data_IF_323249612260
#
_entry.id   IF_323249612260
#
_cell.length_a   1.000
_cell.length_b   1.000
_cell.length_c   1.000
_cell.angle_alpha   90.00
_cell.angle_beta   90.00
_cell.angle_gamma   90.00
#
_symmetry.space_group_name_H-M   'P 1'
#
loop_
_entity.id
_entity.type
_entity.pdbx_description
1 polymer ?
#
# COMPACT_ATOMS: atom_id res chain seq x y z
N UNK A 1 -3.89 58.89 67.12
CA UNK A 1 -3.26 58.90 66.47
C UNK A 1 -3.47 58.05 64.71
N UNK A 2 -4.22 57.83 63.96
CA UNK A 2 -3.83 56.72 63.15
C UNK A 2 -3.60 58.08 62.04
N UNK A 3 -2.79 57.41 61.31
CA UNK A 3 -1.92 58.06 60.36
C UNK A 3 -2.01 57.13 58.90
N UNK A 4 -3.21 57.34 58.12
CA UNK A 4 -3.71 56.97 56.75
C UNK A 4 -2.53 57.31 56.00
N UNK A 5 -2.10 56.05 54.91
CA UNK A 5 -0.98 55.87 53.99
C UNK A 5 -2.01 55.99 52.64
N UNK A 6 -2.60 56.61 51.95
CA UNK A 6 -2.91 56.52 50.91
C UNK A 6 -2.55 56.33 50.15
N UNK A 7 -1.61 55.08 49.37
CA UNK A 7 -0.78 55.10 48.32
C UNK A 7 -1.78 55.50 47.09
N UNK A 8 -1.06 56.37 46.39
CA UNK A 8 -1.31 57.34 45.40
C UNK A 8 -1.12 55.64 44.41
N UNK A 9 -2.27 55.11 43.44
CA UNK A 9 -2.31 54.71 42.04
C UNK A 9 -1.90 55.55 41.35
N UNK A 10 -1.02 55.54 40.64
CA UNK A 10 -0.57 56.11 39.34
C UNK A 10 -2.00 55.80 38.55
N UNK A 11 -2.42 56.61 38.15
CA UNK A 11 -3.14 56.71 36.59
C UNK A 11 -2.44 55.77 35.43
N UNK A 12 -2.22 54.87 35.23
CA UNK A 12 -1.82 54.67 33.73
C UNK A 12 -2.68 54.66 32.96
N UNK A 13 -2.18 55.75 31.91
CA UNK A 13 -3.55 55.60 30.91
C UNK A 13 -4.06 54.37 29.98
N UNK A 14 -5.42 54.29 29.53
CA UNK A 14 -5.84 52.79 29.02
C UNK A 14 -5.13 52.46 27.53
N UNK A 15 -4.05 53.45 27.26
CA UNK A 15 -3.99 52.91 26.18
C UNK A 15 -2.50 52.13 26.18
N UNK A 16 -1.64 51.66 27.18
CA UNK A 16 -0.42 51.30 27.55
C UNK A 16 -1.34 49.28 28.00
N UNK A 17 -2.76 49.54 28.45
CA UNK A 17 -3.07 48.31 28.52
C UNK A 17 -3.23 47.06 26.83
N UNK A 18 -3.18 48.15 25.60
CA UNK A 18 -4.20 47.33 24.68
C UNK A 18 -2.68 47.53 23.91
N UNK A 19 -1.00 47.88 24.26
CA UNK A 19 -0.18 47.39 23.68
C UNK A 19 0.38 46.06 24.12
N UNK A 20 -0.16 45.45 25.17
CA UNK A 20 0.27 43.77 25.60
C UNK A 20 -0.18 42.75 25.01
N UNK A 21 -1.42 43.31 24.44
CA UNK A 21 -2.47 42.16 23.34
C UNK A 21 -1.41 41.56 22.32
N UNK A 22 -0.81 42.64 21.61
CA UNK A 22 -0.94 42.01 20.14
C UNK A 22 0.65 41.95 19.89
N UNK A 23 1.43 40.84 20.88
CA UNK A 23 2.27 40.47 20.76
C UNK A 23 2.60 38.70 21.41
N UNK A 24 1.76 38.24 21.36
CA UNK A 24 1.53 36.79 21.28
C UNK A 24 -0.08 36.78 20.69
N UNK A 25 0.32 36.84 19.36
CA UNK A 25 -0.21 35.99 18.52
C UNK A 25 1.04 34.98 18.11
N UNK A 26 1.12 34.12 18.70
CA UNK A 26 2.11 33.03 18.21
C UNK A 26 1.56 32.73 17.13
N UNK A 27 2.12 32.73 15.89
CA UNK A 27 1.15 32.21 14.69
C UNK A 27 1.28 30.76 14.41
N UNK A 28 0.17 31.07 14.53
CA UNK A 28 -0.68 29.51 14.50
C UNK A 28 0.41 28.98 13.48
N UNK A 29 0.82 28.26 14.13
CA UNK A 29 2.22 27.11 13.55
C UNK A 29 1.48 26.89 12.04
N UNK A 30 1.89 27.35 11.17
CA UNK A 30 1.33 26.76 9.66
C UNK A 30 1.78 25.48 9.65
N UNK A 31 0.58 24.55 9.06
CA UNK A 31 0.57 23.32 9.17
C UNK A 31 0.18 22.81 7.90
N UNK A 32 0.55 21.27 7.58
CA UNK A 32 0.29 20.72 6.32
C UNK A 32 -0.70 19.63 6.94
N UNK A 33 -1.38 19.60 7.83
CA UNK A 33 -2.23 19.02 8.29
C UNK A 33 -3.45 19.37 7.49
N UNK A 34 -4.18 18.13 6.42
CA UNK A 34 -4.73 18.85 5.83
C UNK A 34 -6.33 19.09 6.08
N UNK A 35 -7.28 20.17 6.32
CA UNK A 35 -7.89 20.66 6.44
C UNK A 35 -9.18 19.88 6.18
N UNK A 36 -10.72 19.88 7.26
CA UNK A 36 -11.46 19.17 7.04
C UNK A 36 -12.23 18.71 5.35
N UNK A 37 -12.01 19.95 4.52
CA UNK A 37 -12.18 19.68 3.16
C UNK A 37 -11.22 18.42 2.15
N UNK A 38 -9.82 18.96 2.27
CA UNK A 38 -8.85 18.67 1.87
C UNK A 38 -8.92 16.75 2.95
N UNK A 39 -8.95 16.79 3.88
CA UNK A 39 -9.33 15.81 4.49
C UNK A 39 -10.26 14.69 3.80
N UNK A 40 -11.40 14.80 3.45
CA UNK A 40 -12.41 14.26 2.80
C UNK A 40 -11.98 14.18 1.76
N UNK A 41 -11.16 14.52 0.69
CA UNK A 41 -10.82 14.53 -0.64
C UNK A 41 -9.94 13.67 -1.00
N UNK A 42 -9.10 13.60 0.30
CA UNK A 42 -8.24 12.59 0.52
C UNK A 42 -8.28 11.20 0.68
N UNK A 43 -9.33 11.15 1.74
CA UNK A 43 -10.06 9.56 2.03
C UNK A 43 -10.71 9.45 0.86
N UNK A 44 -11.73 10.38 0.33
CA UNK A 44 -12.35 9.65 -0.68
C UNK A 44 -11.45 9.58 -1.82
N UNK A 45 -10.54 10.04 -2.56
CA UNK A 45 -9.28 9.68 -3.45
C UNK A 45 -8.72 8.24 -3.15
N UNK A 46 -8.74 8.00 -1.71
CA UNK A 46 -7.95 6.83 -1.28
C UNK A 46 -9.16 5.92 -1.35
N UNK A 47 -10.31 5.57 -0.91
CA UNK A 47 -11.22 4.57 -1.31
C UNK A 47 -11.47 4.15 -2.94
N UNK A 48 -11.03 5.26 -3.74
CA UNK A 48 -11.48 5.06 -5.20
C UNK A 48 -10.01 4.43 -5.50
N UNK A 49 -8.80 4.52 -4.97
CA UNK A 49 -7.84 3.82 -5.33
C UNK A 49 -8.01 2.77 -5.15
N UNK A 50 -8.12 1.83 -3.35
CA UNK A 50 -8.42 0.64 -2.82
C UNK A 50 -9.54 0.32 -3.46
N UNK A 51 -10.33 0.59 -4.48
CA UNK A 51 -11.34 0.07 -5.17
C UNK A 51 -11.37 -0.18 -6.74
N UNK A 52 -9.93 0.15 -6.93
CA UNK A 52 -9.24 0.12 -8.38
C UNK A 52 -9.88 0.52 -9.44
N UNK A 53 -10.39 1.68 -9.01
CA UNK A 53 -10.86 2.96 -9.58
C UNK A 53 -9.95 4.65 -10.00
N UNK A 54 -9.32 4.13 -10.39
CA UNK A 54 -7.89 4.84 -10.35
C UNK A 54 -8.36 6.23 -11.41
N UNK A 55 -8.89 6.27 -12.76
CA UNK A 55 -9.36 7.49 -13.40
C UNK A 55 -10.34 8.71 -12.38
N UNK A 56 -11.12 7.89 -11.23
CA UNK A 56 -12.03 8.56 -10.73
C UNK A 56 -11.01 9.53 -9.39
N UNK A 57 -10.20 8.29 -8.70
CA UNK A 57 -9.48 8.72 -7.93
C UNK A 57 -8.48 10.09 -7.94
N UNK A 58 -7.77 10.33 -9.71
CA UNK A 58 -7.49 11.07 -10.20
C UNK A 58 -8.30 12.41 -10.49
N UNK A 59 -9.64 12.33 -10.68
CA UNK A 59 -10.45 12.76 -10.80
C UNK A 59 -10.81 14.02 -9.56
N UNK A 60 -10.86 13.48 -8.56
CA UNK A 60 -11.42 13.62 -7.30
C UNK A 60 -10.00 14.45 -6.56
N UNK A 61 -8.82 13.73 -6.79
CA UNK A 61 -7.72 14.66 -6.44
C UNK A 61 -7.17 15.93 -6.87
N UNK A 62 -8.08 15.85 -8.12
CA UNK A 62 -7.69 17.29 -9.23
C UNK A 62 -8.74 18.16 -7.91
N UNK A 63 -9.69 18.25 -7.25
CA UNK A 63 -10.17 19.05 -6.28
C UNK A 63 -9.63 19.91 -5.28
N UNK A 64 -8.46 19.06 -5.25
CA UNK A 64 -7.19 19.93 -4.26
C UNK A 64 -6.90 21.00 -4.66
N UNK A 65 -6.72 20.99 -6.12
CA UNK A 65 -5.87 22.84 -6.54
C UNK A 65 -4.13 22.57 -6.46
N UNK A 66 -3.77 22.38 -7.92
CA UNK A 66 -2.66 22.49 -7.69
C UNK A 66 -2.20 24.34 -7.83
N UNK A 67 -2.62 24.67 -6.59
CA UNK A 67 -2.51 26.57 -6.46
C UNK A 67 -1.82 27.34 -5.42
N UNK A 68 -0.53 26.95 -5.31
CA UNK A 68 0.59 27.35 -4.94
C UNK A 68 1.66 26.44 -4.82
N UNK A 69 2.76 26.44 -5.57
CA UNK A 69 3.30 25.61 -6.49
C UNK A 69 4.02 24.61 -6.39
N UNK A 70 3.06 23.60 -6.64
CA UNK A 70 2.93 22.47 -6.34
C UNK A 70 2.54 22.06 -4.64
N UNK A 71 1.29 21.73 -4.91
CA UNK A 71 0.83 21.60 -3.21
C UNK A 71 1.45 19.80 -2.54
N UNK A 72 1.94 19.58 -1.77
CA UNK A 72 3.15 18.15 -1.77
C UNK A 72 1.92 17.22 -1.64
N UNK A 73 1.06 17.32 -1.38
CA UNK A 73 0.16 16.63 -0.85
C UNK A 73 -0.94 16.08 -2.14
N UNK A 74 -1.24 17.01 -2.98
CA UNK A 74 -1.54 16.41 -4.86
C UNK A 74 -0.26 15.88 -4.96
N UNK A 75 0.13 16.35 -5.22
CA UNK A 75 1.44 15.15 -5.88
C UNK A 75 1.42 14.14 -5.23
N UNK A 76 1.92 13.97 -3.99
CA UNK A 76 1.73 12.48 -2.98
C UNK A 76 0.85 11.46 -3.87
N UNK A 77 -0.37 12.19 -3.76
CA UNK A 77 -1.78 11.73 -3.44
C UNK A 77 -1.41 11.22 -5.52
N UNK A 78 -1.34 11.84 -6.39
CA UNK A 78 -0.63 11.32 -7.52
C UNK A 78 0.07 10.46 -7.76
N UNK A 79 1.24 10.47 -7.33
CA UNK A 79 2.11 9.34 -7.04
C UNK A 79 1.29 8.18 -6.65
N UNK A 80 0.85 8.29 -5.37
CA UNK A 80 0.17 6.72 -4.97
C UNK A 80 -0.79 6.35 -6.02
N UNK A 81 -1.84 7.13 -6.42
CA UNK A 81 -2.74 5.98 -7.69
C UNK A 81 -1.58 5.55 -8.55
N UNK A 82 -0.69 6.48 -9.56
CA UNK A 82 0.02 6.21 -10.81
C UNK A 82 0.47 4.68 -9.90
N UNK A 83 1.39 4.52 -8.69
CA UNK A 83 1.94 3.35 -8.18
C UNK A 83 1.07 2.22 -8.16
N UNK A 84 -0.48 2.40 -7.78
CA UNK A 84 -0.99 1.45 -7.31
C UNK A 84 -1.55 0.85 -8.81
N UNK A 85 -2.16 1.75 -9.60
CA UNK A 85 -1.96 1.50 -10.92
C UNK A 85 -1.32 0.62 -11.61
N UNK A 86 0.07 0.96 -11.43
CA UNK A 86 1.57 0.17 -11.88
C UNK A 86 1.28 -1.47 -11.81
N UNK A 87 1.20 -1.11 -10.37
CA UNK A 87 1.03 -2.60 -9.49
C UNK A 87 -0.05 -3.77 -9.53
N UNK A 88 -1.12 -2.85 -10.08
CA UNK A 88 -2.27 -3.84 -10.16
C UNK A 88 -2.04 -3.98 -11.45
N UNK A 89 -1.98 -3.40 -12.51
CA UNK A 89 -1.74 -3.79 -13.96
C UNK A 89 -0.56 -4.49 -14.15
N UNK A 90 0.80 -4.75 -13.62
CA UNK A 90 2.34 -4.67 -14.04
C UNK A 90 2.54 -3.88 -14.68
N UNK A 91 2.12 -2.75 -15.66
CA UNK A 91 2.67 -2.08 -16.17
C UNK A 91 3.03 -1.20 -15.70
N UNK A 92 4.60 -0.70 -16.14
CA UNK A 92 5.43 0.55 -15.18
C UNK A 92 5.64 1.39 -16.39
N UNK A 93 4.38 1.57 -17.63
CA UNK A 93 4.69 2.85 -18.79
C UNK A 93 5.01 4.06 -18.14
N UNK A 94 3.95 4.37 -17.00
CA UNK A 94 3.50 5.72 -16.06
C UNK A 94 4.74 5.95 -15.00
N UNK A 95 5.75 5.37 -15.12
CA UNK A 95 6.99 5.48 -14.49
C UNK A 95 7.38 6.81 -14.07
N UNK A 96 7.83 7.35 -15.07
CA UNK A 96 8.32 8.49 -15.15
C UNK A 96 7.31 9.25 -14.57
N UNK A 97 6.38 9.65 -14.80
CA UNK A 97 5.20 10.33 -14.26
C UNK A 97 5.16 10.38 -12.57
N UNK A 98 5.22 9.15 -12.54
CA UNK A 98 5.23 8.91 -10.83
C UNK A 98 6.42 9.21 -10.14
N UNK A 99 7.69 9.24 -10.99
CA UNK A 99 8.85 9.98 -10.39
C UNK A 99 8.92 11.25 -10.28
N UNK A 100 8.54 12.07 -11.18
CA UNK A 100 8.12 13.04 -11.47
C UNK A 100 7.50 13.79 -10.64
N UNK A 101 6.33 13.00 -10.05
CA UNK A 101 5.47 13.46 -8.88
C UNK A 101 6.19 13.52 -7.38
N UNK A 102 6.97 12.43 -7.10
CA UNK A 102 7.78 12.12 -6.21
C UNK A 102 8.82 12.93 -5.83
N UNK A 103 9.39 13.31 -6.87
CA UNK A 103 10.52 14.43 -6.65
C UNK A 103 9.86 15.98 -6.49
N UNK A 104 8.41 16.26 -6.91
CA UNK A 104 8.16 17.74 -6.62
C UNK A 104 7.50 17.59 -5.52
N UNK A 105 6.90 16.55 -4.72
CA UNK A 105 6.31 16.19 -3.98
C UNK A 105 7.17 16.97 -2.49
N UNK A 106 8.29 16.02 -2.73
CA UNK A 106 9.76 15.93 -1.73
C UNK A 106 10.42 17.51 -1.75
N UNK A 107 10.49 18.09 -2.86
CA UNK A 107 11.07 19.51 -2.97
C UNK A 107 10.62 20.65 -2.54
N UNK A 108 8.98 20.51 -3.00
CA UNK A 108 8.25 21.72 -1.90
C UNK A 108 8.04 20.91 -0.47
N UNK A 109 7.91 19.86 0.11
CA UNK A 109 8.34 19.24 1.21
C UNK A 109 9.89 19.65 2.35
N UNK A 110 10.72 19.90 1.67
CA UNK A 110 11.73 20.37 2.11
C UNK A 110 11.79 21.44 2.47
N UNK A 111 11.41 22.49 1.40
CA UNK A 111 11.10 23.57 1.35
C UNK A 111 10.25 23.94 2.76
N UNK A 112 9.31 23.38 2.84
CA UNK A 112 8.42 23.46 3.79
C UNK A 112 9.10 23.44 5.49
N UNK A 113 9.71 22.01 5.59
CA UNK A 113 10.16 21.43 6.62
C UNK A 113 11.18 22.67 7.15
N UNK A 114 12.09 22.73 6.30
CA UNK A 114 13.04 24.21 6.74
C UNK A 114 12.37 25.19 7.39
N UNK A 115 11.08 25.48 6.77
CA UNK A 115 10.49 26.81 7.19
C UNK A 115 9.71 26.64 8.71
N UNK A 116 9.08 25.56 8.59
CA UNK A 116 8.10 24.81 9.75
C UNK A 116 8.80 23.28 10.17
N UNK A 117 9.22 23.55 10.46
CA UNK A 117 10.30 22.24 11.52
C UNK A 117 9.64 21.36 12.08
N UNK A 118 8.82 21.74 12.85
CA UNK A 118 7.75 21.80 13.92
C UNK A 118 6.76 20.97 13.38
N UNK A 119 6.13 20.98 12.20
CA UNK A 119 5.05 20.19 11.22
C UNK A 119 5.14 19.46 11.25
N UNK A 120 4.52 18.65 12.25
CA UNK A 120 4.63 16.84 12.38
C UNK A 120 4.12 16.30 10.39
N UNK A 121 2.96 16.86 9.84
CA UNK A 121 2.56 16.70 9.27
C UNK A 121 3.37 16.61 7.78
N UNK A 122 4.27 17.77 7.84
CA UNK A 122 5.29 18.31 6.64
C UNK A 122 6.21 16.67 7.10
N UNK A 123 6.62 15.87 8.32
CA UNK A 123 7.64 14.86 7.97
C UNK A 123 7.03 13.45 7.65
N UNK A 124 5.55 13.37 8.31
CA UNK A 124 4.86 12.21 7.59
C UNK A 124 4.87 12.00 6.12
N UNK A 125 4.60 13.87 5.35
CA UNK A 125 4.40 13.41 3.86
C UNK A 125 5.97 13.26 3.73
N UNK A 126 7.12 13.71 4.05
CA UNK A 126 8.07 13.17 3.34
C UNK A 126 8.57 11.52 3.50
N UNK A 127 7.93 11.15 4.84
CA UNK A 127 8.16 9.78 5.47
C UNK A 127 7.63 9.04 4.23
N UNK A 128 6.51 9.73 3.74
CA UNK A 128 5.65 8.89 2.51
C UNK A 128 6.36 8.47 1.14
N UNK A 129 6.47 9.98 1.33
CA UNK A 129 7.20 10.27 -0.37
C UNK A 129 8.34 9.37 -0.82
N UNK A 130 8.96 9.37 0.30
CA UNK A 130 10.57 8.48 0.27
C UNK A 130 10.27 7.14 0.14
N UNK A 131 9.00 6.40 1.21
CA UNK A 131 8.52 5.41 1.25
C UNK A 131 8.30 4.77 0.07
N UNK A 132 7.52 5.28 -1.19
CA UNK A 132 7.61 5.10 -2.52
C UNK A 132 8.79 5.05 -3.16
N UNK A 133 9.48 6.15 -2.57
CA UNK A 133 10.50 6.20 -3.76
C UNK A 133 11.57 4.82 -3.41
N UNK A 134 11.58 4.68 -2.49
CA UNK A 134 12.10 2.77 -1.86
C UNK A 134 11.45 2.16 -2.31
N UNK A 135 10.19 1.74 -2.72
CA UNK A 135 9.80 0.65 -3.26
C UNK A 135 10.13 0.51 -4.58
N UNK A 136 10.05 2.09 -5.23
CA UNK A 136 10.50 1.82 -6.92
C UNK A 136 12.13 1.78 -6.71
N UNK A 137 12.76 2.21 -6.37
CA UNK A 137 14.29 1.82 -6.18
C UNK A 137 14.51 0.16 -6.84
N UNK A 138 13.86 -0.24 -5.60
CA UNK A 138 13.72 -1.86 -4.93
C UNK A 138 13.01 -2.64 -5.96
N UNK A 139 12.18 -2.28 -6.76
CA UNK A 139 11.44 -2.93 -7.80
C UNK A 139 12.18 -2.40 -9.49
N UNK A 140 13.68 -1.65 -9.36
CA UNK A 140 14.67 -1.69 -10.09
C UNK A 140 15.72 -2.06 -9.82
N UNK A 141 16.28 -2.97 -8.72
CA UNK A 141 16.89 -4.03 -8.77
C UNK A 141 18.24 -3.04 -7.51
N UNK A 142 17.73 -1.96 -7.56
CA UNK A 142 18.48 -1.02 -6.51
C UNK A 142 18.86 -1.24 -4.95
N UNK A 143 18.84 -2.42 -4.70
CA UNK A 143 18.49 -2.55 -3.15
C UNK A 143 19.33 -1.69 -1.95
N UNK A 144 20.46 -1.35 -2.40
CA UNK A 144 21.11 -0.31 -1.37
C UNK A 144 20.20 0.85 -1.17
N UNK A 145 20.02 1.30 -2.66
CA UNK A 145 19.18 2.66 -2.85
C UNK A 145 17.94 2.94 -2.09
N UNK A 146 17.32 1.43 -1.90
CA UNK A 146 15.81 0.97 -1.32
C UNK A 146 15.86 0.82 0.08
N UNK A 147 17.15 0.18 0.48
CA UNK A 147 17.14 0.65 1.65
C UNK A 147 17.40 2.18 2.36
N UNK A 148 18.47 2.90 1.54
CA UNK A 148 18.66 4.10 1.84
C UNK A 148 17.52 5.40 2.03
N UNK A 149 16.28 4.62 1.42
CA UNK A 149 15.53 5.47 1.27
C UNK A 149 14.33 5.40 1.96
N UNK A 150 14.26 4.20 2.07
CA UNK A 150 13.56 3.51 3.34
C UNK A 150 13.89 3.25 5.17
N UNK A 151 14.96 3.69 5.16
CA UNK A 151 15.97 4.17 5.96
C UNK A 151 15.75 5.63 6.70
N UNK A 152 15.53 6.74 5.21
CA UNK A 152 14.91 7.94 5.45
C UNK A 152 13.34 8.08 5.62
N UNK A 153 12.88 7.26 5.30
CA UNK A 153 11.63 7.26 5.59
C UNK A 153 11.18 6.98 6.35
N UNK A 154 12.01 6.23 7.50
CA UNK A 154 11.51 5.66 8.95
C UNK A 154 11.67 6.60 9.39
N UNK A 155 12.74 7.54 9.85
CA UNK A 155 13.73 8.44 10.26
C UNK A 155 12.83 9.75 10.10
N UNK A 156 11.91 9.75 9.24
CA UNK A 156 10.95 10.94 9.21
C UNK A 156 9.52 10.38 9.70
N UNK A 157 8.74 9.80 9.27
CA UNK A 157 8.12 8.95 10.29
C UNK A 157 8.01 8.97 11.96
N UNK A 158 9.76 8.68 12.45
CA UNK A 158 9.71 9.25 13.98
C UNK A 158 10.05 10.55 14.55
N UNK A 159 10.22 11.23 13.39
CA UNK A 159 10.43 13.02 13.93
C UNK A 159 8.79 13.46 13.84
N UNK A 160 7.84 12.87 12.70
CA UNK A 160 6.88 13.58 13.03
C UNK A 160 5.71 12.91 14.18
N UNK A 161 6.08 11.63 14.51
CA UNK A 161 5.80 10.71 16.22
C UNK A 161 6.36 11.44 17.03
N UNK A 162 7.42 12.40 17.21
CA UNK A 162 8.30 13.00 17.96
C UNK A 162 7.46 14.70 18.31
N UNK A 163 6.91 14.90 17.16
CA UNK A 163 6.15 16.10 17.74
C UNK A 163 4.52 16.10 17.70
N UNK A 164 4.10 14.72 17.08
CA UNK A 164 2.75 14.28 17.24
C UNK A 164 2.30 13.20 17.54
N UNK A 165 2.24 12.40 18.37
CA UNK A 165 2.59 10.93 19.13
C UNK A 165 0.85 10.49 18.46
N UNK A 166 -0.07 10.85 18.12
CA UNK A 166 -1.50 10.42 18.03
C UNK A 166 -1.31 10.68 16.64
N UNK A 167 -0.49 11.02 15.45
CA UNK A 167 -0.32 10.91 14.29
C UNK A 167 -0.09 9.37 13.75
N UNK A 168 -1.03 8.31 13.82
CA UNK A 168 -0.64 6.97 13.59
C UNK A 168 -0.59 6.54 11.97
N UNK A 169 -0.67 7.26 11.47
CA UNK A 169 -0.24 6.74 9.73
C UNK A 169 1.08 6.49 10.04
N UNK A 170 2.01 7.15 10.40
CA UNK A 170 3.54 6.79 10.38
C UNK A 170 3.94 5.43 10.84
N UNK A 171 2.81 4.56 11.84
CA UNK A 171 2.73 3.48 12.25
C UNK A 171 3.26 2.24 10.70
N UNK A 172 2.04 2.82 10.03
CA UNK A 172 2.13 2.13 8.53
C UNK A 172 3.65 1.77 7.82
N UNK A 173 4.12 2.86 7.71
CA UNK A 173 5.57 2.73 7.27
C UNK A 173 6.72 2.51 8.28
N UNK A 174 6.93 2.55 9.67
CA UNK A 174 7.65 2.29 10.31
C UNK A 174 7.53 0.75 10.69
N UNK A 175 5.73 0.23 10.99
CA UNK A 175 5.89 -1.56 10.94
C UNK A 175 5.99 -1.95 9.99
N UNK A 176 6.00 -1.55 8.68
CA UNK A 176 6.41 -2.28 7.32
C UNK A 176 7.64 -3.01 7.43
N UNK A 177 8.28 -1.38 7.32
CA UNK A 177 9.91 -1.40 7.70
C UNK A 177 10.36 -2.28 8.43
N UNK A 178 10.08 -2.78 10.38
CA UNK A 178 10.73 -3.38 11.18
C UNK A 178 10.22 -4.92 10.79
N UNK A 179 8.96 -5.37 10.28
CA UNK A 179 8.63 -6.43 9.95
C UNK A 179 9.41 -7.30 8.64
N UNK A 180 9.54 -6.09 7.57
CA UNK A 180 10.11 -6.78 6.28
C UNK A 180 11.69 -6.99 6.42
N UNK A 181 12.20 -5.65 7.24
CA UNK A 181 13.80 -5.97 7.21
C UNK A 181 14.00 -6.86 7.71
N UNK A 182 13.10 -7.21 9.05
CA UNK A 182 13.55 -8.38 9.88
C UNK A 182 13.42 -9.61 9.28
N UNK A 183 12.45 -9.90 8.35
CA UNK A 183 11.80 -11.36 7.55
C UNK A 183 13.11 -11.10 6.30
N UNK A 184 13.85 -9.70 5.74
CA UNK A 184 14.64 -10.28 4.48
C UNK A 184 16.32 -10.02 5.19
N UNK A 185 16.28 -9.22 5.49
CA UNK A 185 18.16 -8.75 6.21
C UNK A 185 18.44 -9.82 7.39
N UNK A 186 17.62 -10.51 8.13
CA UNK A 186 18.27 -11.58 9.45
C UNK A 186 18.52 -12.77 8.29
N UNK A 187 17.98 -13.22 7.03
CA UNK A 187 18.55 -14.18 6.33
C UNK A 187 19.88 -13.98 6.09
N UNK A 188 20.77 -12.34 5.70
CA UNK A 188 21.84 -12.33 5.78
C UNK A 188 22.72 -11.56 6.63
N UNK A 189 22.21 -11.18 7.63
CA UNK A 189 22.85 -10.54 9.02
C UNK A 189 21.81 -10.77 10.07
N UNK A 190 22.45 -12.12 10.59
CA UNK A 190 21.52 -13.01 11.59
C UNK A 190 21.42 -12.18 12.88
N UNK A 191 22.77 -11.53 12.91
CA UNK A 191 22.76 -10.89 14.40
C UNK A 191 21.82 -9.35 14.89
N UNK A 192 21.19 -9.08 13.46
CA UNK A 192 19.98 -8.06 13.66
C UNK A 192 19.12 -8.17 14.07
N UNK A 193 18.46 -7.03 15.14
CA UNK A 193 16.96 -7.77 15.81
C UNK A 193 15.55 -8.01 14.77
N UNK A 194 15.19 -8.75 15.91
CA UNK A 194 13.89 -9.67 14.91
C UNK A 194 13.04 -8.61 15.69
N UNK A 195 12.38 -7.63 14.81
CA UNK A 195 11.14 -6.95 14.77
C UNK A 195 10.22 -6.97 14.13
N UNK A 196 9.86 -8.44 13.86
CA UNK A 196 8.55 -8.59 13.92
C UNK A 196 7.13 -8.62 14.59
N UNK A 197 7.35 -9.10 15.19
CA UNK A 197 6.56 -8.48 16.70
C UNK A 197 6.24 -7.41 16.32
N UNK A 198 7.18 -6.43 16.78
CA UNK A 198 7.01 -4.93 16.84
C UNK A 198 6.21 -4.39 15.26
N UNK A 199 6.83 -4.82 14.53
CA UNK A 199 6.32 -5.00 13.64
C UNK A 199 5.29 -5.22 12.74
N UNK A 200 4.16 -6.15 13.29
CA UNK A 200 3.01 -6.61 13.74
C UNK A 200 2.26 -5.85 14.37
N UNK A 201 2.49 -5.61 16.06
CA UNK A 201 1.77 -4.45 16.73
C UNK A 201 2.12 -2.77 15.72
N UNK A 202 2.71 -2.27 15.43
CA UNK A 202 2.47 -1.34 14.67
C UNK A 202 1.79 -0.93 13.37
N UNK A 203 2.11 -2.72 12.85
CA UNK A 203 0.46 -1.89 11.43
C UNK A 203 -0.60 -2.47 11.67
N UNK A 204 -0.89 -3.12 13.06
CA UNK A 204 -1.92 -3.27 13.50
C UNK A 204 -2.73 -1.99 14.20
N UNK A 205 -1.66 -1.51 14.89
CA UNK A 205 -2.21 0.00 15.54
C UNK A 205 -2.61 0.94 14.17
N UNK A 206 -1.69 1.14 13.29
CA UNK A 206 -1.83 2.08 11.88
C UNK A 206 -3.42 1.60 11.57
N UNK A 207 -3.52 0.06 11.24
CA UNK A 207 -4.94 -0.54 10.59
C UNK A 207 -5.90 -0.13 11.48
N UNK A 208 -5.90 0.24 12.75
CA UNK A 208 -6.90 0.74 13.52
C UNK A 208 -7.09 1.73 14.06
N UNK A 209 -6.31 3.15 13.97
CA UNK A 209 -6.32 4.12 14.17
C UNK A 209 -5.76 5.15 13.32
N UNK A 210 -5.04 4.88 12.28
CA UNK A 210 -4.90 5.78 11.48
C UNK A 210 -5.68 6.57 10.46
N UNK A 211 -5.68 7.80 10.33
CA UNK A 211 -6.70 8.34 9.45
C UNK A 211 -6.67 8.60 8.33
N UNK A 212 -5.84 8.36 7.19
CA UNK A 212 -5.48 8.32 5.99
C UNK A 212 -5.35 6.60 5.47
N UNK A 213 -4.37 6.00 6.32
CA UNK A 213 -3.44 4.86 6.05
C UNK A 213 -3.94 3.43 6.39
N UNK A 214 -5.31 3.48 6.81
CA UNK A 214 -5.98 2.59 7.79
C UNK A 214 -5.85 1.33 7.02
N UNK A 215 -6.28 1.30 5.13
CA UNK A 215 -6.37 0.23 3.97
C UNK A 215 -5.36 0.14 3.76
N UNK A 216 -4.12 0.76 3.95
CA UNK A 216 -3.00 0.39 3.46
C UNK A 216 -1.99 -0.29 4.66
N UNK A 217 -2.43 -0.12 5.80
CA UNK A 217 -2.05 -0.72 7.02
C UNK A 217 -2.61 -2.47 7.43
N UNK A 218 -3.48 -2.24 6.43
CA UNK A 218 -4.53 -3.32 7.08
C UNK A 218 -4.11 -4.65 5.61
N UNK A 219 -3.76 -3.83 4.80
CA UNK A 219 -3.06 -4.94 3.30
C UNK A 219 -1.88 -5.34 3.87
N UNK A 220 -0.86 -4.13 4.80
CA UNK A 220 0.80 -4.55 5.03
C UNK A 220 0.64 -5.48 6.26
N UNK A 221 -0.31 -5.38 7.10
CA UNK A 221 -0.55 -6.26 8.09
C UNK A 221 -1.06 -7.98 7.80
N UNK A 222 -2.06 -7.57 6.94
CA UNK A 222 -2.72 -8.99 6.31
C UNK A 222 -1.97 -9.54 5.86
N UNK A 223 -0.99 -8.90 4.89
CA UNK A 223 0.42 -10.24 4.47
C UNK A 223 1.49 -10.73 5.39
N UNK A 224 1.93 -9.84 6.22
CA UNK A 224 2.58 -10.18 7.59
C UNK A 224 2.40 -11.26 8.24
N UNK A 225 1.02 -10.95 8.49
CA UNK A 225 0.24 -12.29 8.72
C UNK A 225 0.01 -13.82 8.15
N UNK A 226 0.03 -13.38 7.02
CA UNK A 226 0.18 -14.67 6.00
C UNK A 226 1.65 -15.20 5.95
N UNK A 227 2.44 -14.46 6.09
CA UNK A 227 3.94 -14.83 6.23
C UNK A 227 4.62 -15.45 7.61
N UNK A 228 3.55 -15.21 8.28
CA UNK A 228 3.83 -16.01 9.86
C UNK A 228 3.13 -17.03 9.78
N UNK A 229 2.10 -17.57 8.47
CA UNK A 229 1.26 -18.13 8.55
C UNK A 229 -0.19 -18.29 10.00
N UNK A 230 0.04 -17.19 10.10
CA UNK A 230 -1.71 -16.73 10.97
C UNK A 230 -2.58 -17.04 10.09
N UNK A 231 -2.86 -17.79 9.49
CA UNK A 231 -3.72 -17.85 8.43
C UNK A 231 -5.48 -17.31 8.73
N UNK A 232 -5.93 -18.04 10.10
CA UNK A 232 -7.11 -17.26 10.80
C UNK A 232 -7.01 -16.03 11.03
N UNK A 233 -6.07 -15.52 11.37
CA UNK A 233 -6.16 -13.69 11.45
C UNK A 233 -6.07 -13.18 9.98
N UNK A 234 -5.15 -13.43 9.23
CA UNK A 234 -5.29 -13.29 7.72
C UNK A 234 -6.34 -12.81 7.23
N UNK A 235 -7.19 -13.79 7.38
CA UNK A 235 -8.33 -13.99 6.49
C UNK A 235 -9.73 -13.28 7.04
N UNK A 236 -9.51 -12.71 8.60
CA UNK A 236 -10.13 -12.25 8.85
C UNK A 236 -10.45 -10.20 8.11
N UNK A 237 -8.82 -10.23 8.32
CA UNK A 237 -8.54 -8.92 8.05
C UNK A 237 -9.23 -8.29 5.89
N UNK A 238 -8.37 -9.72 5.22
CA UNK A 238 -8.82 -9.87 4.26
C UNK A 238 -10.15 -10.02 3.57
N UNK A 239 -10.89 -10.51 4.61
CA UNK A 239 -12.75 -10.81 4.21
C UNK A 239 -12.96 -9.03 4.70
N UNK A 240 -12.49 -8.32 5.97
CA UNK A 240 -12.91 -6.76 5.71
C UNK A 240 -12.60 -5.93 4.91
N UNK A 241 -10.96 -6.12 4.42
CA UNK A 241 -10.86 -5.19 3.28
C UNK A 241 -11.66 -5.91 1.73
N UNK A 242 -12.15 -6.95 1.49
CA UNK A 242 -12.80 -7.12 0.58
C UNK A 242 -14.48 -6.77 0.70
N UNK A 243 -14.81 -6.84 1.72
CA UNK A 243 -16.45 -6.36 2.18
C UNK A 243 -16.46 -4.42 2.33
N UNK A 244 -15.15 -3.90 2.57
CA UNK A 244 -15.15 -2.53 2.39
C UNK A 244 -14.65 -1.93 0.72
N UNK A 245 -14.16 -2.83 0.50
CA UNK A 245 -13.75 -2.42 -1.00
C UNK A 245 -14.72 -2.48 -2.20
N UNK A 246 -15.62 -3.26 -2.19
CA UNK A 246 -16.63 -4.01 -2.96
C UNK A 246 -15.89 -5.05 -3.57
N UNK A 247 -14.95 -5.41 -3.52
CA UNK A 247 -14.14 -6.93 -3.79
C UNK A 247 -12.91 -6.42 -4.72
N UNK A 248 -12.66 -5.21 -4.79
CA UNK A 248 -10.91 -5.03 -5.49
C UNK A 248 -9.99 -5.88 -5.20
N UNK A 249 -9.63 -6.14 -6.36
CA UNK A 249 -7.93 -6.55 -6.29
C UNK A 249 -7.31 -6.99 -5.23
N UNK A 250 -7.03 -5.96 -4.69
CA UNK A 250 -6.09 -6.02 -3.63
C UNK A 250 -6.43 -7.13 -2.40
N UNK A 251 -7.70 -6.99 -2.20
CA UNK A 251 -8.47 -8.14 -0.89
C UNK A 251 -8.20 -9.02 -1.69
N UNK A 252 -8.63 -9.60 -2.80
CA UNK A 252 -8.88 -10.99 -3.84
C UNK A 252 -7.29 -11.23 -3.88
N UNK A 253 -6.07 -10.62 -4.48
CA UNK A 253 -4.62 -10.87 -4.13
C UNK A 253 -4.11 -11.96 -2.71
N UNK A 254 -4.76 -10.79 -1.67
CA UNK A 254 -4.39 -11.28 0.19
C UNK A 254 -5.05 -12.89 0.12
N UNK A 255 -6.51 -12.41 -0.18
CA UNK A 255 -7.54 -13.81 0.24
C UNK A 255 -6.89 -15.42 -0.79
N UNK A 256 -6.67 -15.30 -2.11
CA UNK A 256 -6.21 -16.15 -3.04
C UNK A 256 -4.50 -16.49 -2.29
N UNK A 257 -3.40 -15.14 -2.04
CA UNK A 257 -2.47 -15.86 -1.14
C UNK A 257 -2.72 -16.90 -0.02
N UNK A 258 -3.66 -16.10 1.09
CA UNK A 258 -4.08 -17.17 2.32
C UNK A 258 -4.19 -18.20 1.77
N UNK A 259 -5.55 -18.45 1.26
CA UNK A 259 -6.27 -19.95 0.19
C UNK A 259 -4.80 -20.84 -0.33
N UNK A 260 -3.72 -20.11 -0.72
CA UNK A 260 -2.79 -21.01 -1.54
C UNK A 260 -2.10 -21.36 -0.97
N UNK A 261 -1.53 -20.88 0.18
CA UNK A 261 -0.73 -21.01 1.19
C UNK A 261 -1.35 -21.88 2.56
N UNK A 262 -2.15 -22.02 2.50
CA UNK A 262 -3.44 -23.26 3.56
C UNK A 262 -3.04 -24.29 2.59
N UNK A 263 -3.12 -24.34 1.30
CA UNK A 263 -3.47 -25.71 0.65
C UNK A 263 -4.68 -25.71 0.27
N UNK A 264 -5.98 -24.96 0.81
CA UNK A 264 -7.31 -24.79 0.11
C UNK A 264 -7.26 -24.52 -0.94
N UNK A 265 -7.34 -25.57 -1.88
CA UNK A 265 -7.94 -26.16 -3.18
C UNK A 265 -8.96 -25.47 -3.91
N UNK A 266 -9.69 -25.84 -3.09
CA UNK A 266 -11.33 -25.13 -3.56
C UNK A 266 -11.51 -23.79 -3.54
N UNK A 267 -11.11 -23.01 -2.49
CA UNK A 267 -11.12 -21.88 -2.32
C UNK A 267 -10.10 -20.68 -2.92
N UNK A 268 -9.16 -21.36 -2.92
CA UNK A 268 -8.31 -20.56 -3.97
C UNK A 268 -8.51 -20.63 -5.58
N UNK A 269 -9.28 -21.81 -5.62
CA UNK A 269 -9.19 -22.05 -7.46
C UNK A 269 -10.68 -21.24 -7.42
N UNK A 270 -11.85 -20.87 -6.78
CA UNK A 270 -12.22 -19.95 -6.81
C UNK A 270 -12.00 -18.23 -6.89
N UNK A 271 -11.01 -18.22 -6.30
CA UNK A 271 -10.63 -16.64 -5.68
C UNK A 271 -9.88 -16.31 -6.95
N UNK A 272 -8.90 -16.84 -7.21
CA UNK A 272 -8.38 -16.74 -8.51
C UNK A 272 -9.21 -16.83 -9.72
N UNK A 273 -10.38 -17.72 -10.14
CA UNK A 273 -11.30 -17.14 -11.17
C UNK A 273 -11.97 -15.60 -10.92
N UNK A 274 -12.25 -14.88 -9.52
CA UNK A 274 -12.27 -14.26 -9.67
C UNK A 274 -11.24 -13.04 -10.14
N UNK A 275 -9.92 -13.09 -9.45
CA UNK A 275 -9.12 -12.46 -9.95
C UNK A 275 -8.96 -12.53 -11.81
N UNK A 276 -9.21 -13.33 -12.06
CA UNK A 276 -9.17 -13.66 -13.39
C UNK A 276 -10.12 -12.66 -14.35
N UNK A 277 -11.01 -12.98 -13.88
CA UNK A 277 -12.81 -12.44 -13.87
C UNK A 277 -12.85 -10.67 -13.96
N UNK A 278 -11.88 -10.04 -12.98
CA UNK A 278 -11.51 -8.72 -12.88
C UNK A 278 -10.81 -7.87 -13.77
N UNK A 279 -9.84 -8.75 -13.55
CA UNK A 279 -8.50 -8.51 -14.55
C UNK A 279 -9.01 -8.20 -16.63
N UNK A 280 -9.48 -9.43 -16.49
CA UNK A 280 -10.14 -9.37 -18.26
C UNK A 280 -11.51 -8.62 -18.00
N UNK A 281 -12.23 -8.20 -17.33
CA UNK A 281 -12.65 -7.24 -17.36
C UNK A 281 -12.62 -5.58 -17.24
N UNK A 282 -11.52 -5.05 -16.50
CA UNK A 282 -10.70 -3.66 -16.91
C UNK A 282 -10.05 -3.85 -18.49
N UNK A 283 -10.15 -4.65 -19.57
CA UNK A 283 -9.65 -4.52 -20.65
C UNK A 283 -8.27 -4.20 -20.73
N UNK A 284 -7.89 -4.15 -19.91
CA UNK A 284 -5.70 -3.90 -19.83
C UNK A 284 -5.21 -5.11 -19.84
N UNK A 285 -4.35 -5.77 -21.04
CA UNK A 285 -3.93 -6.89 -21.35
C UNK A 285 -2.66 -7.35 -20.28
N UNK A 286 -3.16 -7.55 -18.93
CA UNK A 286 -2.71 -7.95 -17.86
C UNK A 286 -2.15 -9.35 -18.00
N UNK A 287 -1.00 -9.58 -19.17
CA UNK A 287 -0.59 -11.14 -18.97
C UNK A 287 0.00 -11.83 -18.04
N UNK A 288 0.77 -10.99 -17.24
CA UNK A 288 1.18 -10.86 -16.53
C UNK A 288 0.99 -11.45 -15.04
N UNK A 289 -0.22 -10.92 -14.79
CA UNK A 289 -1.16 -11.04 -13.87
C UNK A 289 -2.25 -12.21 -14.09
N UNK A 290 -2.74 -12.58 -15.28
CA UNK A 290 -3.34 -13.60 -15.85
C UNK A 290 -2.64 -14.97 -15.85
N UNK A 291 -1.76 -14.60 -16.12
CA UNK A 291 -0.90 -16.30 -16.49
C UNK A 291 -0.59 -16.24 -14.67
N UNK A 292 -0.41 -15.58 -14.28
CA UNK A 292 -0.24 -16.53 -12.27
C UNK A 292 -1.17 -16.91 -11.87
N UNK A 293 -2.20 -16.07 -12.35
CA UNK A 293 -3.50 -16.40 -11.88
C UNK A 293 -4.33 -17.59 -12.44
N UNK A 294 -4.18 -17.92 -13.75
CA UNK A 294 -4.53 -19.00 -14.44
C UNK A 294 -3.94 -20.51 -14.28
N UNK A 295 -2.40 -20.02 -13.72
CA UNK A 295 -1.78 -21.30 -13.65
C UNK A 295 -1.96 -21.69 -12.00
N UNK A 296 -2.43 -20.92 -11.01
CA UNK A 296 -2.87 -20.97 -10.09
C UNK A 296 -4.10 -21.91 -10.24
N UNK A 297 -4.96 -21.42 -10.46
CA UNK A 297 -6.26 -21.78 -10.13
C UNK A 297 -6.52 -23.91 -11.35
N UNK A 298 -5.69 -23.52 -12.19
CA UNK A 298 -4.96 -24.77 -12.93
C UNK A 298 -4.49 -25.61 -11.97
N UNK A 299 -3.72 -25.14 -11.59
CA UNK A 299 -3.06 -26.37 -10.46
C UNK A 299 -4.00 -26.70 -8.77
N UNK A 300 -4.85 -25.65 -9.01
CA UNK A 300 -5.87 -26.20 -8.35
C UNK A 300 -6.78 -27.43 -8.23
N UNK A 301 -7.62 -26.34 -9.27
CA UNK A 301 -8.42 -27.63 -9.88
C UNK A 301 -7.89 -29.34 -10.61
N UNK A 302 -6.42 -29.25 -11.16
CA UNK A 302 -6.02 -30.51 -11.40
C UNK A 302 -5.80 -31.41 -9.55
N UNK A 303 -5.54 -30.89 -8.83
CA UNK A 303 -5.53 -31.59 -7.44
C UNK A 303 -6.84 -31.92 -6.82
N UNK A 304 -7.83 -30.76 -7.21
CA UNK A 304 -8.98 -31.33 -6.82
C UNK A 304 -9.62 -32.52 -8.32
N UNK A 305 -9.04 -32.71 -8.82
CA UNK A 305 -9.50 -33.78 -9.97
C UNK A 305 -10.29 -33.34 -11.00
N UNK A 306 -10.70 -31.99 -11.03
CA UNK A 306 -11.11 -30.92 -12.22
C UNK A 306 -10.45 -30.89 -13.57
N UNK A 307 -10.28 -32.26 -14.13
CA UNK A 307 -9.00 -32.13 -14.62
C UNK A 307 -9.49 -31.28 -16.53
N UNK A 308 -10.64 -31.15 -17.12
CA UNK A 308 -11.35 -30.67 -17.80
C UNK A 308 -11.34 -29.38 -17.50
N UNK A 309 -11.87 -28.54 -16.52
CA UNK A 309 -11.39 -27.09 -16.19
C UNK A 309 -9.91 -26.80 -16.38
N UNK A 310 -9.16 -28.00 -15.28
CA UNK A 310 -7.78 -27.25 -15.16
C UNK A 310 -6.96 -27.08 -16.19
N UNK A 311 -7.75 -27.78 -17.50
CA UNK A 311 -7.55 -28.14 -19.16
C UNK A 311 -7.25 -26.42 -19.57
N UNK A 312 -8.33 -26.08 -19.42
CA UNK A 312 -9.38 -24.67 -20.17
C UNK A 312 -8.43 -23.66 -19.34
N UNK A 313 -7.62 -23.58 -18.25
CA UNK A 313 -6.55 -22.76 -17.36
C UNK A 313 -5.26 -22.68 -18.16
N UNK A 314 -4.98 -23.67 -18.32
CA UNK A 314 -3.70 -24.21 -19.13
C UNK A 314 -3.57 -23.65 -20.48
N UNK A 315 -4.15 -24.16 -20.96
CA UNK A 315 -4.78 -24.02 -22.59
C UNK A 315 -4.63 -22.48 -22.73
N UNK A 316 -5.51 -21.66 -21.93
CA UNK A 316 -5.53 -20.27 -22.00
C UNK A 316 -4.33 -19.89 -21.54
N UNK A 317 -3.10 -19.62 -20.94
CA UNK A 317 -1.75 -19.51 -20.53
C UNK A 317 -1.01 -19.94 -21.65
N UNK A 318 -1.47 -20.46 -22.58
CA UNK A 318 -0.33 -20.87 -24.04
C UNK A 318 -1.30 -20.03 -25.38
N UNK A 319 -2.41 -19.58 -24.92
CA UNK A 319 -2.63 -18.74 -26.06
C UNK A 319 -2.25 -17.21 -26.15
N UNK A 320 -2.44 -16.75 -24.91
CA UNK A 320 -1.57 -15.39 -24.49
C UNK A 320 0.11 -15.32 -25.07
N UNK A 321 -0.16 -13.78 -26.08
CA UNK A 321 1.02 -13.31 -26.81
C UNK A 321 1.81 -12.15 -25.95
N UNK A 322 2.58 -12.57 -24.86
CA UNK A 322 2.69 -11.72 -23.91
C UNK A 322 4.26 -10.78 -24.59
N UNK A 323 4.62 -9.94 -24.12
CA UNK A 323 5.76 -9.58 -24.42
C UNK A 323 6.84 -10.35 -24.00
N UNK A 324 8.21 -10.45 -24.69
CA UNK A 324 9.37 -11.28 -24.50
C UNK A 324 9.99 -11.41 -22.87
N UNK A 325 9.34 -9.82 -21.71
CA UNK A 325 10.01 -9.48 -20.71
C UNK A 325 9.30 -10.52 -19.78
N UNK A 326 7.49 -10.35 -19.95
CA UNK A 326 6.98 -11.15 -19.20
C UNK A 326 6.82 -12.73 -19.40
N UNK A 327 7.38 -13.30 -20.42
CA UNK A 327 7.40 -14.72 -21.29
C UNK A 327 8.70 -15.29 -20.07
N UNK A 328 9.91 -14.07 -20.23
CA UNK A 328 10.90 -14.90 -19.52
C UNK A 328 10.87 -14.67 -18.06
N UNK A 329 10.26 -13.84 -17.37
CA UNK A 329 9.62 -14.16 -16.21
C UNK A 329 8.69 -15.24 -15.94
N UNK A 330 7.85 -15.40 -17.24
CA UNK A 330 7.39 -16.42 -16.41
C UNK A 330 7.77 -18.14 -17.08
N UNK A 331 8.92 -18.18 -17.64
CA UNK A 331 9.60 -19.44 -18.25
C UNK A 331 9.25 -20.87 -17.64
N UNK A 332 9.31 -20.59 -16.36
CA UNK A 332 8.80 -21.89 -15.56
C UNK A 332 7.87 -22.16 -15.35
N UNK A 333 6.82 -21.35 -15.32
CA UNK A 333 5.29 -20.96 -15.50
C UNK A 333 5.09 -22.17 -16.88
N UNK A 334 5.18 -21.21 -17.70
CA UNK A 334 5.03 -22.25 -19.41
C UNK A 334 5.61 -23.73 -19.37
N UNK A 335 6.95 -24.22 -18.61
CA UNK A 335 7.53 -24.91 -19.18
C UNK A 335 6.51 -26.38 -17.96
N UNK A 336 5.84 -25.53 -17.02
CA UNK A 336 4.74 -26.57 -15.57
C UNK A 336 3.85 -26.77 -16.75
N UNK A 337 3.15 -25.76 -16.71
CA UNK A 337 2.02 -25.78 -17.76
C UNK A 337 1.68 -26.56 -18.64
N UNK A 338 3.10 -26.65 -19.52
CA UNK A 338 3.02 -27.84 -20.35
C UNK A 338 2.91 -29.09 -19.79
N UNK A 339 3.80 -29.66 -18.88
CA UNK A 339 3.31 -30.53 -17.96
C UNK A 339 2.40 -31.20 -17.19
N UNK A 340 1.70 -30.43 -16.96
CA UNK A 340 0.47 -30.33 -16.37
C UNK A 340 -0.58 -30.76 -17.93
N UNK A 341 -0.57 -30.15 -18.84
CA UNK A 341 -1.40 -30.42 -19.81
C UNK A 341 -1.30 -32.38 -20.15
N UNK A 342 -0.26 -32.83 -20.07
CA UNK A 342 0.47 -34.38 -20.41
C UNK A 342 0.34 -35.08 -19.32
N UNK A 343 -0.24 -34.61 -17.77
CA UNK A 343 -0.10 -35.41 -16.51
C UNK A 343 -2.32 -35.40 -17.05
N UNK A 344 -2.69 -33.88 -17.48
CA UNK A 344 -4.20 -34.19 -17.59
C UNK A 344 -4.34 -35.75 -18.53
N UNK A 345 -3.83 -35.09 -20.00
CA UNK A 345 -4.15 -36.48 -20.81
C UNK A 345 -4.05 -37.80 -20.31
N UNK A 346 -3.03 -38.21 -19.82
CA UNK A 346 -2.86 -39.45 -19.18
C UNK A 346 -3.84 -39.52 -18.15
N UNK A 347 -4.23 -39.07 -17.03
CA UNK A 347 -5.18 -39.01 -16.12
C UNK A 347 -6.87 -39.27 -16.75
N UNK A 348 -6.76 -38.66 -17.45
CA UNK A 348 -8.31 -38.49 -18.50
C UNK A 348 -8.31 -40.22 -19.09
N UNK A 349 -7.80 -40.62 -19.79
CA UNK A 349 -7.34 -41.52 -20.43
C UNK A 349 -7.68 -42.65 -19.68
N UNK A 350 -7.21 -42.53 -18.28
CA UNK A 350 -7.43 -43.86 -17.50
C UNK A 350 -9.11 -43.76 -16.66
N UNK A 351 -9.19 -42.49 -16.48
CA UNK A 351 -10.61 -42.17 -16.40
C UNK A 351 -11.44 -43.00 -17.03
N UNK A 352 -11.76 -42.65 -18.68
CA UNK A 352 -12.42 -42.79 -19.09
C UNK A 352 -11.94 -44.89 -19.76
N UNK A 353 -10.55 -45.30 -19.38
CA UNK A 353 -10.81 -46.90 -19.35
C UNK A 353 -11.61 -46.96 -17.87
N UNK A 354 -11.59 -46.82 -17.18
CA UNK A 354 -12.29 -47.44 -15.58
C UNK A 354 -13.82 -47.16 -16.66
N UNK A 355 -14.48 -45.90 -16.67
CA UNK A 355 -15.84 -45.85 -16.60
C UNK A 355 -16.42 -46.68 -17.46
N UNK A 356 -15.68 -47.12 -18.73
CA UNK A 356 -16.04 -47.98 -19.82
C UNK A 356 -16.32 -49.55 -19.50
N UNK A 357 -15.56 -50.00 -18.20
CA UNK A 357 -15.67 -51.55 -17.89
C UNK A 357 -16.70 -51.38 -16.57
N UNK A 358 -17.52 -50.66 -16.07
CA UNK A 358 -18.50 -51.29 -15.52
C UNK A 358 -19.51 -50.50 -16.36
#
# INVERSE_FOLDING_TARGET
>A
MHRNYRIQILKIPPVIVILLICAALTAEGATLKPSDYEMAVVLETIDYVFADSFERAREITNALNDTFPGQPLYHLLIASIIHSQMMDGEDFSSEKEFMTNIDYCLDALERWTEKYPDDPWGHFFIGSAQGYKAIWQGQKGSWLKSLLSGLKAKGKFYDALKLDPWLYDCYTGIGSYHYWSSVKLRKIFPFLSDDRRKGLEELKLAMDSSYISRPAAAIGYGWALLNERKYSDALKVARALHDSTGGARNALWLLGGIYWSKGDLRNAAENYGMLINSLERAGDQNYYNLIYCRYRRGFCLYGLKKYKEAELEFRAILSYKPSREIRDRHGKTFQKTKEYLEKIGIESAAQAQTQSRD
#
